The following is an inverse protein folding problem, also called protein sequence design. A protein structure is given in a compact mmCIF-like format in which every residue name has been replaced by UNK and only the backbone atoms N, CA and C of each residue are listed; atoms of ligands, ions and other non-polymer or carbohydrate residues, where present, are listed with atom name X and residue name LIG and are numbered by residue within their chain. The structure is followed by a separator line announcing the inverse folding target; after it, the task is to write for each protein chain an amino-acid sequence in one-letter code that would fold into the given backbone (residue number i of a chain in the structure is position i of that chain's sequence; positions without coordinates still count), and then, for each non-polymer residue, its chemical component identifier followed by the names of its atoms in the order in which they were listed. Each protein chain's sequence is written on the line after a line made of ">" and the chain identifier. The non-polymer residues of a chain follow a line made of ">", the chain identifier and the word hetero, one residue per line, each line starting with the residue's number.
data_IF_831535001993
#
_entry.id   IF_831535001993
#
_cell.length_a   1.000
_cell.length_b   1.000
_cell.length_c   1.000
_cell.angle_alpha   90.00
_cell.angle_beta   90.00
_cell.angle_gamma   90.00
#
_symmetry.space_group_name_H-M   'P 1'
#
loop_
_entity.id
_entity.type
_entity.pdbx_description
1 polymer ?
#
# COMPACT_ATOMS: atom_id res chain seq x y z
N UNK A 1 7.23 -6.25 7.23
CA UNK A 1 6.09 -5.46 6.81
C UNK A 1 6.29 -3.97 5.93
N UNK A 2 6.96 -3.10 7.38
CA UNK A 2 7.06 -1.48 6.70
C UNK A 2 7.93 -1.38 5.67
N UNK A 3 9.59 -2.49 5.58
CA UNK A 3 10.57 -2.10 4.52
C UNK A 3 9.61 -2.63 3.07
N UNK A 4 9.05 -3.76 2.89
CA UNK A 4 8.17 -4.25 1.63
C UNK A 4 7.28 -3.42 1.35
N UNK A 5 6.27 -3.43 2.25
CA UNK A 5 4.96 -2.17 1.52
C UNK A 5 5.74 -0.96 0.82
N UNK A 6 7.11 0.00 1.57
CA UNK A 6 7.78 1.09 1.11
C UNK A 6 8.32 0.54 -0.38
N UNK A 7 9.09 -0.47 0.15
CA UNK A 7 9.53 -0.99 -1.47
C UNK A 7 8.84 -1.39 -2.82
N UNK A 8 7.54 -2.04 -2.64
CA UNK A 8 6.54 -2.27 -3.02
C UNK A 8 5.67 -0.93 -3.52
N UNK A 9 5.59 -0.11 -2.90
CA UNK A 9 4.99 0.87 -3.51
C UNK A 9 5.59 2.29 -3.98
N UNK A 10 6.44 2.44 -4.10
CA UNK A 10 7.63 2.81 -4.44
C UNK A 10 8.11 2.12 -6.02
N UNK A 11 7.70 1.13 -6.78
CA UNK A 11 8.10 0.55 -7.57
C UNK A 11 6.76 0.51 -8.04
N UNK A 12 5.42 0.43 -7.37
CA UNK A 12 4.21 0.62 -8.62
C UNK A 12 4.21 2.04 -8.33
N UNK A 13 4.43 3.04 -7.82
CA UNK A 13 4.31 4.53 -8.41
C UNK A 13 5.39 4.56 -9.28
N UNK A 14 6.22 4.60 -9.26
CA UNK A 14 6.98 4.53 -10.51
C UNK A 14 6.71 3.94 -12.09
N UNK A 15 6.60 2.87 -12.22
CA UNK A 15 5.39 2.38 -13.36
C UNK A 15 4.17 3.06 -13.47
N UNK A 16 3.57 3.48 -12.67
CA UNK A 16 2.64 4.21 -12.69
C UNK A 16 2.79 5.65 -12.97
N UNK A 17 3.65 5.68 -12.90
CA UNK A 17 4.15 6.94 -13.65
C UNK A 17 5.13 7.60 -14.87
N UNK A 18 5.78 6.39 -14.73
CA UNK A 18 6.34 5.67 -16.32
C UNK A 18 5.63 5.85 -17.64
N UNK A 19 4.34 4.96 -17.29
CA UNK A 19 3.44 4.90 -17.99
C UNK A 19 2.42 5.62 -17.93
N UNK A 20 2.36 6.71 -17.32
CA UNK A 20 0.98 7.69 -17.50
C UNK A 20 -0.24 6.91 -16.83
N UNK A 21 -0.52 6.75 -15.82
CA UNK A 21 -1.87 5.68 -15.29
C UNK A 21 -2.43 6.59 -14.82
N UNK A 22 -3.68 6.50 -15.09
CA UNK A 22 -4.61 7.81 -14.71
C UNK A 22 -4.74 7.97 -13.50
N UNK A 23 -5.05 6.63 -12.69
CA UNK A 23 -5.67 6.69 -11.01
C UNK A 23 -4.15 7.01 -9.96
N UNK A 24 -2.86 7.57 -10.83
CA UNK A 24 -1.98 7.67 -9.65
C UNK A 24 -2.39 8.22 -8.51
N UNK A 25 -2.72 9.06 -8.92
CA UNK A 25 -2.66 9.96 -7.61
C UNK A 25 -3.91 9.45 -6.85
N UNK A 26 -4.35 9.02 -6.70
CA UNK A 26 -5.58 8.30 -6.03
C UNK A 26 -4.52 6.94 -5.04
N UNK A 27 -4.13 5.95 -6.18
CA UNK A 27 -3.11 5.43 -5.16
C UNK A 27 -2.44 5.75 -4.77
N UNK A 28 -1.64 6.54 -4.95
CA UNK A 28 -0.99 7.16 -4.05
C UNK A 28 -0.90 8.09 -2.80
N UNK A 29 -2.29 8.70 -2.95
CA UNK A 29 -2.78 8.76 -1.17
C UNK A 29 -3.27 7.72 -0.67
N UNK A 30 -3.80 6.78 -1.23
CA UNK A 30 -3.48 5.15 -0.32
C UNK A 30 -2.37 4.65 0.14
N UNK A 31 -1.57 4.66 -0.42
CA UNK A 31 -0.39 4.19 0.32
C UNK A 31 0.30 5.08 1.09
N UNK A 32 0.34 6.33 1.29
CA UNK A 32 0.43 7.54 2.05
C UNK A 32 -0.17 7.14 3.20
N UNK A 33 -1.35 7.11 3.09
CA UNK A 33 -2.20 6.63 4.06
C UNK A 33 -2.34 5.54 5.01
N UNK A 34 -1.97 4.43 4.45
CA UNK A 34 -1.55 3.03 4.95
C UNK A 34 -0.18 3.14 5.82
N UNK A 35 1.13 3.84 5.17
CA UNK A 35 2.31 4.46 5.71
C UNK A 35 2.39 5.02 6.93
N UNK A 36 1.23 6.44 6.72
CA UNK A 36 1.25 6.54 8.24
C UNK A 36 0.59 6.38 9.32
N UNK A 37 -0.69 5.52 9.01
CA UNK A 37 -1.16 4.68 10.18
C UNK A 37 0.14 3.42 10.84
N UNK A 38 0.16 2.64 9.63
CA UNK A 38 1.45 1.78 9.89
C UNK A 38 2.75 2.60 11.34
N UNK A 39 2.81 4.00 11.04
CA UNK A 39 3.69 4.59 11.89
C UNK A 39 3.20 4.72 12.67
N UNK A 40 2.19 5.31 13.13
CA UNK A 40 1.01 5.36 14.06
C UNK A 40 0.61 4.50 15.10
N UNK A 41 0.96 2.75 14.87
CA UNK A 41 0.71 2.33 15.11
C UNK A 41 1.89 1.28 16.12
N UNK A 42 3.49 2.07 15.23
CA UNK A 42 4.43 1.50 15.63
C UNK A 42 4.75 2.32 16.58
N UNK A 43 4.34 3.43 17.16
CA UNK A 43 4.56 4.47 18.17
C UNK A 43 4.17 3.97 19.41
N UNK A 44 2.33 3.73 19.00
CA UNK A 44 1.81 3.33 20.28
C UNK A 44 1.86 2.27 20.30
N UNK A 45 2.42 1.14 19.73
CA UNK A 45 2.88 0.10 20.70
C UNK A 45 4.38 0.71 21.52
N UNK A 46 5.37 0.99 20.83
CA UNK A 46 6.31 1.32 21.46
C UNK A 46 6.21 2.26 22.46
N UNK A 47 5.52 3.17 22.94
CA UNK A 47 4.70 3.82 24.24
C UNK A 47 4.38 2.37 25.27
N UNK A 48 4.18 2.11 25.09
CA UNK A 48 3.60 0.74 26.00
C UNK A 48 2.40 0.62 26.11
N UNK A 49 1.20 1.40 25.26
CA UNK A 49 -0.31 1.89 25.89
C UNK A 49 -0.91 0.80 24.96
N UNK A 50 -0.53 -0.26 24.44
CA UNK A 50 -1.53 -1.34 23.88
C UNK A 50 -0.89 -2.71 24.18
N UNK A 51 -2.04 -3.66 24.95
CA UNK A 51 -1.16 -4.78 24.93
C UNK A 51 -2.59 -5.51 23.99
N UNK A 52 -1.95 -5.84 22.94
CA UNK A 52 -2.49 -6.89 22.00
C UNK A 52 -2.40 -6.17 20.51
N UNK A 53 -1.71 -6.27 19.65
CA UNK A 53 -1.41 -6.22 18.43
C UNK A 53 -2.35 -6.88 16.98
N UNK A 54 -3.70 -7.25 17.57
CA UNK A 54 -4.62 -8.47 16.86
C UNK A 54 -5.40 -7.26 15.88
N UNK A 55 -5.81 -6.37 16.02
CA UNK A 55 -6.33 -5.37 15.59
C UNK A 55 -5.49 -4.54 14.81
N UNK A 56 -4.32 -3.97 14.72
CA UNK A 56 -3.46 -3.44 14.00
C UNK A 56 -2.99 -4.72 13.31
N UNK A 57 -3.00 -5.98 13.41
CA UNK A 57 -2.52 -7.09 12.42
C UNK A 57 -3.76 -7.05 11.30
N UNK A 58 -4.93 -7.24 11.97
CA UNK A 58 -5.86 -7.43 10.83
C UNK A 58 -6.21 -5.97 9.94
N UNK A 59 -5.80 -4.77 10.37
CA UNK A 59 -6.16 -3.84 9.81
C UNK A 59 -5.23 -4.07 8.91
N UNK A 60 -3.79 -4.18 8.88
CA UNK A 60 -2.59 -3.99 7.98
C UNK A 60 -3.11 -5.48 7.17
N UNK A 61 -3.67 -6.81 7.61
CA UNK A 61 -4.11 -8.17 6.71
C UNK A 61 -5.52 -7.41 5.67
N UNK A 62 -5.86 -6.62 6.03
CA UNK A 62 -7.01 -6.36 5.44
C UNK A 62 -7.05 -5.60 4.69
N UNK A 63 -6.27 -4.27 4.61
CA UNK A 63 -6.02 -3.29 3.84
C UNK A 63 -5.38 -3.72 2.50
N UNK A 64 -3.85 -4.04 3.11
CA UNK A 64 -2.95 -5.26 2.10
C UNK A 64 -3.71 -6.06 1.09
N UNK A 65 -4.74 -6.52 1.69
CA UNK A 65 -5.28 -7.56 0.69
C UNK A 65 -6.35 -6.88 -0.24
N UNK A 66 -7.43 -6.28 0.30
CA UNK A 66 -8.01 -5.36 -0.37
C UNK A 66 -7.38 -4.20 -1.41
N UNK A 67 -6.63 -3.71 -0.84
CA UNK A 67 -5.70 -2.98 -2.07
C UNK A 67 -5.12 -3.67 -2.68
N UNK A 68 -4.50 -4.73 -2.81
CA UNK A 68 -3.83 -5.65 -3.83
C UNK A 68 -4.84 -6.10 -4.92
N UNK A 69 -6.45 -6.79 -4.39
CA UNK A 69 -7.01 -7.19 -4.58
C UNK A 69 -8.03 -6.36 -5.84
N UNK A 70 -8.32 -5.00 -5.25
CA UNK A 70 -9.09 -4.31 -6.08
C UNK A 70 -7.99 -3.03 -6.57
N UNK A 71 -7.21 -2.87 -5.87
CA UNK A 71 -6.58 -1.19 -7.19
C UNK A 71 -5.60 -2.00 -7.63
N UNK A 72 -4.23 -2.35 -6.86
CA UNK A 72 -3.38 -2.81 -7.49
C UNK A 72 -3.77 -3.93 -9.34
N UNK A 73 -4.86 -4.44 -8.99
CA UNK A 73 -5.33 -5.07 -9.88
C UNK A 73 -6.11 -4.54 -11.01
N UNK A 74 -6.24 -3.18 -11.33
CA UNK A 74 -6.64 -2.17 -11.62
C UNK A 74 -5.41 -1.75 -13.20
N UNK A 75 -4.64 -1.72 -12.50
CA UNK A 75 -2.99 -1.23 -13.11
C UNK A 75 -3.08 -2.36 -14.12
N UNK A 76 -2.87 -3.89 -13.59
CA UNK A 76 -2.48 -4.95 -14.21
C UNK A 76 -3.06 -5.10 -16.13
N UNK A 77 -4.25 -4.90 -16.04
CA UNK A 77 -5.13 -4.66 -17.54
C UNK A 77 -4.19 -3.15 -18.40
N UNK A 78 -3.81 -2.04 -17.59
CA UNK A 78 -3.19 -1.08 -18.26
C UNK A 78 -2.05 -1.29 -18.28
N UNK A 79 -0.82 -1.94 -17.83
CA UNK A 79 0.26 -2.26 -17.90
C UNK A 79 0.43 -2.94 -19.15
N UNK A 80 -0.25 -4.28 -18.95
CA UNK A 80 -0.42 -5.55 -20.06
C UNK A 80 -0.31 -5.16 -21.31
N UNK A 81 -2.03 -4.25 -21.62
CA UNK A 81 -1.75 -3.20 -22.82
C UNK A 81 -0.79 -2.78 -22.99
N UNK A 82 0.21 -1.98 -22.44
CA UNK A 82 1.14 -1.52 -22.75
C UNK A 82 2.90 -2.16 -22.86
N UNK A 83 2.82 -3.82 -22.95
CA UNK A 83 3.89 -4.63 -23.25
C UNK A 83 4.83 -4.50 -21.97
N UNK A 84 4.41 -3.79 -20.40
CA UNK A 84 4.57 -4.60 -19.40
C UNK A 84 4.09 -6.52 -18.91
N UNK A 85 4.61 -7.44 -18.38
CA UNK A 85 3.83 -8.78 -18.17
C UNK A 85 4.08 -8.61 -16.70
#
# INVERSE_FOLDING_TARGET
>A
MTKYAIDHFEREEQYMLEYDYPEYSIQRKQHQEFKRKTVDFCMETMAHKVTVPTEIFSYLKLWWTNHILQEDMKYKKFFNERGLK
#
